data_IF_888622223027
#
_entry.id   IF_888622223027
#
_cell.length_a   1.000
_cell.length_b   1.000
_cell.length_c   1.000
_cell.angle_alpha   90.00
_cell.angle_beta   90.00
_cell.angle_gamma   90.00
#
_symmetry.space_group_name_H-M   'P 1'
#
loop_
_entity.id
_entity.type
_entity.pdbx_description
1 polymer ?
#
# COMPACT_ATOMS: atom_id res chain seq x y z
N UNK A 1 -23.02 21.56 4.00
CA UNK A 1 -22.84 22.53 5.06
C UNK A 1 -21.60 22.83 5.34
N UNK A 2 -20.27 23.55 5.53
CA UNK A 2 -19.08 23.42 5.82
C UNK A 2 -19.20 23.60 7.47
N UNK A 3 -18.62 22.57 8.17
CA UNK A 3 -18.17 23.15 9.24
C UNK A 3 -17.46 24.47 9.67
N UNK A 4 -18.14 25.64 10.04
CA UNK A 4 -17.69 26.73 10.41
C UNK A 4 -16.90 26.72 11.44
N UNK A 5 -15.38 26.73 11.03
CA UNK A 5 -14.73 26.54 12.11
C UNK A 5 -14.18 27.57 13.37
N UNK A 6 -14.70 27.66 14.76
CA UNK A 6 -14.66 28.78 15.76
C UNK A 6 -13.40 28.52 15.80
N UNK A 7 -12.74 29.57 16.20
CA UNK A 7 -11.32 29.26 16.42
C UNK A 7 -11.53 28.91 18.12
N UNK A 8 -10.66 28.15 18.79
CA UNK A 8 -10.59 28.01 20.30
C UNK A 8 -10.46 29.44 21.17
N UNK A 9 -9.93 30.91 20.87
CA UNK A 9 -10.00 31.79 21.50
C UNK A 9 -10.98 32.28 21.81
N UNK A 10 -12.37 31.98 20.98
CA UNK A 10 -13.54 32.46 21.70
C UNK A 10 -14.38 31.54 22.68
N UNK A 11 -14.01 30.15 22.60
CA UNK A 11 -14.53 29.24 23.72
C UNK A 11 -14.34 29.40 25.13
N UNK A 12 -13.14 30.14 24.98
CA UNK A 12 -12.80 30.36 26.61
C UNK A 12 -13.47 31.66 27.64
N UNK A 13 -13.73 33.06 26.35
CA UNK A 13 -14.38 34.40 26.90
C UNK A 13 -15.56 34.07 27.69
N UNK A 14 -16.33 32.53 27.42
CA UNK A 14 -17.61 32.45 27.83
C UNK A 14 -17.92 32.29 29.29
N UNK A 15 -16.68 31.88 29.97
CA UNK A 15 -16.37 31.29 31.04
C UNK A 15 -15.93 32.03 32.39
N UNK A 16 -15.59 33.45 31.64
CA UNK A 16 -15.73 34.71 32.71
C UNK A 16 -16.35 34.97 34.03
N UNK A 17 -17.65 34.45 33.41
CA UNK A 17 -18.69 35.10 34.37
C UNK A 17 -19.06 34.26 36.00
N UNK A 18 -18.53 32.88 35.38
CA UNK A 18 -18.57 31.96 36.30
C UNK A 18 -17.58 31.96 37.46
N UNK A 19 -16.62 32.25 37.08
CA UNK A 19 -15.20 32.09 37.80
C UNK A 19 -15.56 33.10 39.21
N UNK A 20 -15.98 34.47 38.98
CA UNK A 20 -15.94 35.39 40.24
C UNK A 20 -17.13 35.17 41.08
N UNK A 21 -17.82 34.63 39.85
CA UNK A 21 -19.52 34.58 41.11
C UNK A 21 -18.48 32.69 42.18
N UNK A 22 -18.73 31.95 41.12
CA UNK A 22 -17.97 30.88 42.26
C UNK A 22 -16.96 31.10 43.44
N UNK A 23 -16.37 31.92 43.14
CA UNK A 23 -14.88 32.65 44.46
C UNK A 23 -16.29 33.67 45.69
N UNK A 24 -16.88 34.50 45.27
CA UNK A 24 -17.26 35.37 45.73
C UNK A 24 -18.46 34.86 47.14
N UNK A 25 -19.38 33.42 46.61
CA UNK A 25 -20.23 33.10 46.98
C UNK A 25 -19.40 32.43 48.21
N UNK A 26 -18.32 31.91 48.08
CA UNK A 26 -17.51 31.06 49.57
C UNK A 26 -17.14 32.15 50.88
N UNK A 27 -16.40 33.25 50.05
CA UNK A 27 -15.90 34.60 50.89
C UNK A 27 -17.05 35.18 51.71
N UNK A 28 -18.37 35.67 51.20
CA UNK A 28 -19.63 35.83 51.88
C UNK A 28 -19.93 35.13 52.62
N UNK A 29 -20.15 33.71 52.57
CA UNK A 29 -20.35 32.29 53.26
C UNK A 29 -20.00 32.22 54.99
N UNK A 30 -17.99 32.64 54.20
CA UNK A 30 -17.19 32.78 55.64
C UNK A 30 -17.23 34.02 56.05
N UNK A 31 -17.29 35.19 55.64
CA UNK A 31 -17.93 36.51 56.24
C UNK A 31 -19.17 36.51 57.06
N UNK A 32 -19.97 36.07 56.66
CA UNK A 32 -21.51 35.58 57.40
C UNK A 32 -21.25 34.93 58.78
N UNK A 33 -20.18 33.77 58.56
CA UNK A 33 -20.32 33.04 59.83
C UNK A 33 -19.18 33.83 60.94
N UNK A 34 -18.44 34.36 60.28
CA UNK A 34 -17.12 35.72 61.14
C UNK A 34 -18.38 36.19 61.84
N UNK A 35 -19.35 36.80 61.32
CA UNK A 35 -20.04 38.05 62.04
C UNK A 35 -21.14 37.52 62.85
N UNK A 36 -21.31 36.22 62.85
CA UNK A 36 -22.12 35.67 63.85
C UNK A 36 -21.50 34.65 65.07
N UNK A 37 -20.70 34.48 65.19
CA UNK A 37 -19.93 33.66 65.93
C UNK A 37 -19.10 34.53 67.42
N UNK A 38 -19.39 34.49 68.12
CA UNK A 38 -18.85 34.60 69.91
C UNK A 38 -17.23 34.31 69.07
N UNK A 39 -17.14 33.50 68.96
CA UNK A 39 -15.40 32.97 68.84
C UNK A 39 -14.68 33.42 67.21
N UNK A 40 -14.90 34.53 66.39
CA UNK A 40 -14.91 34.17 65.33
C UNK A 40 -13.92 33.31 64.60
N UNK A 41 -12.47 33.78 64.88
CA UNK A 41 -11.47 33.10 64.34
C UNK A 41 -11.43 31.52 64.77
N UNK A 42 -12.26 30.41 65.73
CA UNK A 42 -12.49 29.53 65.80
C UNK A 42 -13.42 29.07 64.81
N UNK A 43 -14.60 29.60 64.81
CA UNK A 43 -15.60 29.47 63.78
C UNK A 43 -15.30 29.51 62.03
N UNK A 44 -14.45 30.56 62.29
CA UNK A 44 -14.00 31.05 60.38
C UNK A 44 -13.20 29.34 59.98
N UNK A 45 -12.14 28.88 61.23
CA UNK A 45 -11.14 27.81 60.86
C UNK A 45 -11.89 26.74 60.71
N UNK A 46 -13.32 26.61 61.81
CA UNK A 46 -13.63 25.38 61.37
C UNK A 46 -14.54 25.15 60.37
N UNK A 47 -15.48 26.14 60.04
CA UNK A 47 -16.02 26.59 58.44
C UNK A 47 -15.00 26.56 57.53
N UNK A 48 -13.97 26.74 57.65
CA UNK A 48 -13.30 26.85 56.53
C UNK A 48 -12.57 25.23 55.87
N UNK A 49 -12.06 24.42 57.23
CA UNK A 49 -11.89 23.26 57.03
C UNK A 49 -13.05 22.30 56.77
N UNK A 50 -14.14 22.42 56.78
CA UNK A 50 -15.70 22.17 56.72
C UNK A 50 -15.75 22.40 54.80
N UNK A 51 -15.55 23.66 54.46
CA UNK A 51 -16.10 23.72 53.44
C UNK A 51 -15.07 23.32 52.58
N UNK A 52 -13.93 22.91 52.90
CA UNK A 52 -13.12 22.39 51.93
C UNK A 52 -13.27 20.66 51.65
N UNK A 53 -13.51 20.27 52.60
CA UNK A 53 -13.77 19.06 52.49
C UNK A 53 -15.02 18.44 52.08
N UNK A 54 -16.06 19.32 52.27
CA UNK A 54 -17.31 19.33 51.37
C UNK A 54 -17.05 19.55 49.79
N UNK A 55 -16.14 20.58 49.14
CA UNK A 55 -16.14 20.96 47.84
C UNK A 55 -14.73 20.07 47.14
N UNK A 56 -13.94 19.75 48.07
CA UNK A 56 -13.06 18.31 47.34
C UNK A 56 -14.07 17.15 47.26
N UNK A 57 -14.50 16.97 48.36
CA UNK A 57 -15.37 15.61 48.29
C UNK A 57 -16.64 15.72 46.77
N UNK A 58 -17.50 17.15 46.71
CA UNK A 58 -18.09 17.29 45.77
C UNK A 58 -17.13 17.52 44.62
N UNK A 59 -15.99 18.08 44.45
CA UNK A 59 -15.74 17.47 42.75
C UNK A 59 -14.84 16.70 42.78
N UNK A 60 -14.60 15.82 43.51
CA UNK A 60 -14.45 14.26 43.27
C UNK A 60 -15.40 13.53 43.10
N UNK A 61 -16.77 13.52 42.95
CA UNK A 61 -17.81 13.24 42.30
C UNK A 61 -18.12 14.34 41.04
N UNK A 62 -18.19 15.31 41.40
CA UNK A 62 -18.13 16.19 39.81
C UNK A 62 -17.22 15.43 38.50
N UNK A 63 -15.96 15.20 39.26
CA UNK A 63 -14.74 14.49 38.19
C UNK A 63 -15.17 12.77 37.67
N UNK A 64 -16.21 12.45 38.43
CA UNK A 64 -16.67 10.68 37.89
C UNK A 64 -17.75 10.94 37.16
N UNK A 65 -18.60 12.25 37.83
CA UNK A 65 -19.74 12.22 36.03
C UNK A 65 -19.11 13.18 35.19
N UNK A 66 -18.35 13.57 35.64
CA UNK A 66 -17.76 14.37 34.30
C UNK A 66 -17.18 13.81 33.07
N UNK A 67 -16.60 12.78 33.28
CA UNK A 67 -16.20 12.03 32.51
C UNK A 67 -16.85 11.53 31.49
N UNK A 68 -16.10 12.07 30.19
CA UNK A 68 -16.81 11.56 28.82
C UNK A 68 -17.18 10.25 28.65
N UNK A 69 -18.27 9.49 28.27
CA UNK A 69 -18.64 8.53 27.78
C UNK A 69 -18.38 7.99 26.23
N UNK A 70 -18.35 8.63 25.30
CA UNK A 70 -18.65 8.93 23.53
C UNK A 70 -16.99 8.57 23.35
N UNK A 71 -16.37 7.35 23.28
CA UNK A 71 -15.34 6.30 23.34
C UNK A 71 -15.49 5.33 23.42
N UNK A 72 -16.58 4.88 23.79
CA UNK A 72 -16.75 3.46 23.69
C UNK A 72 -18.29 3.23 23.00
N UNK A 73 -18.83 4.04 22.01
CA UNK A 73 -20.19 3.85 21.11
C UNK A 73 -19.47 3.83 19.65
N UNK A 74 -18.25 4.37 19.37
CA UNK A 74 -18.02 4.12 17.93
C UNK A 74 -17.06 2.88 18.07
N UNK A 75 -16.85 1.86 18.88
CA UNK A 75 -16.37 0.70 18.58
C UNK A 75 -17.41 -0.21 18.55
N UNK A 76 -18.96 -0.26 19.26
CA UNK A 76 -19.47 -1.39 19.10
C UNK A 76 -20.31 -1.15 18.22
N UNK A 77 -20.25 0.07 17.12
CA UNK A 77 -20.57 -0.33 15.72
C UNK A 77 -20.17 -0.02 14.19
N UNK A 78 -18.93 -0.50 14.98
CA UNK A 78 -17.77 -1.10 13.96
C UNK A 78 -17.74 -2.12 13.19
N UNK A 79 -18.75 -2.60 12.72
CA UNK A 79 -18.69 -4.10 12.27
C UNK A 79 -18.01 -4.86 11.70
N UNK A 80 -17.37 -6.13 11.96
CA UNK A 80 -16.25 -6.76 11.38
C UNK A 80 -16.34 -6.75 9.73
N UNK A 81 -15.01 -6.33 9.84
CA UNK A 81 -14.76 -5.89 7.85
C UNK A 81 -13.54 -7.32 8.41
N UNK A 82 -13.56 -8.02 7.04
CA UNK A 82 -12.43 -8.86 6.62
C UNK A 82 -11.62 -8.06 5.74
N UNK A 83 -9.87 -8.65 6.69
CA UNK A 83 -8.69 -9.10 6.06
C UNK A 83 -7.81 -8.27 5.54
N UNK A 84 -6.85 -8.03 5.87
CA UNK A 84 -5.40 -8.14 4.87
C UNK A 84 -4.58 -7.08 4.79
N UNK A 85 -4.47 -6.45 6.62
CA UNK A 85 -2.69 -6.25 6.74
C UNK A 85 -2.43 -6.25 7.97
N UNK A 86 -1.61 -6.97 8.52
CA UNK A 86 -0.94 -6.75 9.81
C UNK A 86 -0.19 -5.48 10.45
N UNK A 87 -0.64 -4.88 11.83
CA UNK A 87 0.75 -4.16 12.34
C UNK A 87 0.29 -2.47 12.68
N UNK A 88 -0.31 -1.75 12.37
CA UNK A 88 -1.52 -1.08 13.36
C UNK A 88 -2.00 -1.25 14.77
N UNK A 89 -0.55 -1.89 15.30
CA UNK A 89 -1.14 -1.91 16.85
C UNK A 89 -2.12 -0.12 16.76
N UNK A 90 -3.59 -0.69 16.73
CA UNK A 90 -4.36 0.82 17.20
C UNK A 90 -4.15 0.33 18.76
N UNK A 91 -3.69 1.94 18.88
CA UNK A 91 -2.85 2.04 20.75
C UNK A 91 -4.77 2.07 21.06
N UNK A 92 -4.80 1.08 21.74
CA UNK A 92 -5.98 1.26 22.51
C UNK A 92 -6.17 2.43 23.47
N UNK A 93 -6.92 3.59 23.12
CA UNK A 93 -6.35 4.74 24.63
C UNK A 93 -7.42 3.71 25.90
N UNK A 94 -6.65 4.17 26.36
CA UNK A 94 -6.63 3.28 28.13
C UNK A 94 -8.24 3.58 28.90
N UNK A 95 -9.19 3.03 27.62
CA UNK A 95 -10.98 3.37 28.66
C UNK A 95 -10.71 2.94 30.22
N UNK A 96 -9.83 2.85 31.00
CA UNK A 96 -9.97 1.72 32.08
C UNK A 96 -10.76 3.06 33.44
N UNK A 97 -10.47 4.14 32.63
CA UNK A 97 -11.17 5.30 33.98
C UNK A 97 -12.78 5.66 33.42
N UNK A 98 -12.77 5.48 32.38
CA UNK A 98 -14.34 5.79 31.81
C UNK A 98 -14.82 4.66 32.18
N UNK A 99 -14.78 3.41 32.03
CA UNK A 99 -15.08 2.34 32.50
C UNK A 99 -15.42 2.07 33.64
N UNK A 100 -13.88 2.17 34.89
CA UNK A 100 -14.42 2.19 36.25
C UNK A 100 -15.13 3.55 36.77
N UNK A 101 -15.09 4.65 35.94
CA UNK A 101 -16.05 5.60 36.85
C UNK A 101 -17.60 5.17 36.58
N UNK A 102 -18.03 4.36 35.03
CA UNK A 102 -19.38 4.03 34.71
C UNK A 102 -19.61 2.90 35.34
N UNK A 103 -19.15 2.01 36.21
CA UNK A 103 -19.23 1.01 37.08
C UNK A 103 -20.08 1.71 38.34
N UNK A 104 -18.68 3.02 38.96
CA UNK A 104 -18.67 3.41 40.28
C UNK A 104 -19.50 4.23 40.09
N UNK A 105 -20.39 5.77 39.21
CA UNK A 105 -21.35 6.34 38.86
C UNK A 105 -22.64 5.30 39.21
N UNK A 106 -22.83 4.25 38.54
CA UNK A 106 -24.14 3.32 38.68
C UNK A 106 -24.28 2.65 40.10
N UNK A 107 -23.06 1.87 40.79
CA UNK A 107 -23.01 1.82 42.40
C UNK A 107 -23.59 2.84 42.96
N UNK A 108 -22.74 3.81 42.53
CA UNK A 108 -23.42 5.28 43.55
C UNK A 108 -24.87 5.69 43.34
N UNK A 109 -25.51 5.90 42.36
CA UNK A 109 -26.73 5.86 42.59
C UNK A 109 -27.44 4.97 43.15
N UNK A 110 -27.58 3.60 42.39
CA UNK A 110 -27.73 2.26 42.99
C UNK A 110 -27.76 2.06 44.47
N UNK A 111 -26.34 2.46 45.53
CA UNK A 111 -26.24 2.41 46.77
C UNK A 111 -27.77 3.58 47.20
N UNK A 112 -27.63 5.17 46.48
CA UNK A 112 -28.30 6.14 46.60
C UNK A 112 -29.42 6.18 46.43
N UNK A 113 -30.13 5.45 45.89
CA UNK A 113 -31.38 4.89 46.30
C UNK A 113 -31.55 4.38 47.26
N UNK A 114 -31.01 2.89 47.79
CA UNK A 114 -31.54 2.22 48.53
C UNK A 114 -30.99 2.84 49.87
N UNK A 115 -30.06 3.51 50.14
CA UNK A 115 -30.13 3.86 51.30
C UNK A 115 -29.69 5.25 52.05
N UNK A 116 -30.89 6.15 51.17
CA UNK A 116 -31.02 7.90 51.15
C UNK A 116 -31.62 7.55 52.83
N UNK A 117 -32.45 6.66 53.70
CA UNK A 117 -32.57 6.73 54.67
C UNK A 117 -31.40 7.27 55.66
N UNK A 118 -30.64 6.16 55.70
CA UNK A 118 -29.71 6.36 56.68
C UNK A 118 -28.61 7.32 56.36
N UNK A 119 -28.50 7.26 54.84
CA UNK A 119 -27.42 8.74 54.70
C UNK A 119 -27.93 10.28 55.58
N UNK A 120 -29.39 10.32 54.82
CA UNK A 120 -29.99 11.47 55.33
C UNK A 120 -29.48 11.76 57.01
N UNK A 121 -29.72 10.53 57.79
CA UNK A 121 -29.27 10.42 59.02
C UNK A 121 -27.79 10.84 59.50
N UNK A 122 -27.11 10.45 58.66
CA UNK A 122 -25.61 10.42 58.77
C UNK A 122 -24.82 12.23 58.72
N UNK A 123 -26.04 12.79 57.54
CA UNK A 123 -25.64 14.26 57.34
C UNK A 123 -26.13 14.80 58.43
N UNK A 124 -27.03 14.23 58.86
CA UNK A 124 -27.69 15.36 60.18
C UNK A 124 -27.39 14.88 61.41
N UNK A 125 -26.58 13.84 61.26
CA UNK A 125 -25.74 14.13 62.52
C UNK A 125 -24.55 14.69 62.49
N UNK A 126 -23.71 14.35 61.34
CA UNK A 126 -22.09 15.30 61.15
C UNK A 126 -22.96 17.12 60.78
N UNK A 127 -23.85 17.24 60.42
CA UNK A 127 -24.43 18.84 60.92
C UNK A 127 -24.56 19.14 62.16
N UNK A 128 -24.97 18.32 63.09
CA UNK A 128 -25.09 18.35 64.36
C UNK A 128 -23.53 18.62 65.10
N UNK A 129 -23.00 17.46 64.67
CA UNK A 129 -20.86 17.74 65.69
C UNK A 129 -20.25 18.74 65.05
N UNK A 130 -20.46 18.99 63.80
CA UNK A 130 -19.92 20.06 63.39
C UNK A 130 -20.98 21.33 64.02
N UNK A 131 -21.77 21.85 63.83
CA UNK A 131 -22.52 22.86 64.40
C UNK A 131 -22.55 23.31 65.44
N UNK A 132 -22.06 21.92 66.82
CA UNK A 132 -21.98 22.10 67.86
C UNK A 132 -20.44 23.05 68.19
N UNK A 133 -19.55 22.42 66.52
CA UNK A 133 -18.03 23.47 67.33
C UNK A 133 -18.11 24.58 66.40
N UNK A 134 -19.29 25.12 65.78
CA UNK A 134 -19.65 26.55 65.26
C UNK A 134 -20.36 27.55 66.68
N UNK A 135 -21.53 27.13 66.95
CA UNK A 135 -22.04 27.92 68.15
C UNK A 135 -22.85 26.55 69.09
N UNK A 136 -23.19 26.67 70.01
CA UNK A 136 -23.37 26.44 71.19
C UNK A 136 -25.26 26.11 70.90
N UNK A 137 -25.79 27.01 69.90
CA UNK A 137 -27.00 26.90 69.88
C UNK A 137 -28.27 27.00 68.19
N UNK A 138 -28.29 26.77 67.80
CA UNK A 138 -29.71 26.19 66.45
C UNK A 138 -28.87 26.77 65.47
N UNK A 139 -28.23 27.96 65.88
CA UNK A 139 -27.20 28.48 65.00
C UNK A 139 -26.30 27.90 63.94
N UNK A 140 -25.88 27.46 65.18
CA UNK A 140 -24.63 26.49 64.87
C UNK A 140 -24.81 25.16 63.69
N UNK A 141 -26.28 24.77 63.99
CA UNK A 141 -26.17 23.42 63.07
C UNK A 141 -26.47 24.15 61.53
N UNK A 142 -27.43 25.54 61.77
CA UNK A 142 -27.67 26.24 60.76
C UNK A 142 -26.55 26.67 59.19
N UNK A 143 -25.72 27.02 60.24
CA UNK A 143 -24.35 27.61 59.90
C UNK A 143 -23.74 26.08 59.08
N UNK A 144 -23.44 25.10 60.00
CA UNK A 144 -22.78 23.41 59.25
C UNK A 144 -23.58 23.07 58.11
N UNK A 145 -24.89 23.08 58.46
CA UNK A 145 -25.59 22.94 56.94
C UNK A 145 -25.41 23.71 55.94
N UNK A 146 -25.50 24.72 56.07
CA UNK A 146 -25.13 26.04 54.93
C UNK A 146 -23.66 25.61 54.36
N UNK A 147 -23.10 25.75 55.34
CA UNK A 147 -21.83 25.10 54.36
C UNK A 147 -21.41 24.09 54.05
N UNK A 148 -21.52 23.21 53.99
CA UNK A 148 -22.54 22.14 54.00
C UNK A 148 -22.99 21.98 52.21
N UNK A 149 -23.97 22.32 52.41
CA UNK A 149 -24.93 22.37 51.27
C UNK A 149 -24.86 23.24 50.24
N UNK A 150 -23.80 24.18 50.66
CA UNK A 150 -23.27 25.67 49.67
C UNK A 150 -21.80 24.98 48.73
N UNK A 151 -20.79 24.33 49.85
CA UNK A 151 -19.85 23.88 48.85
C UNK A 151 -19.72 22.89 48.51
N UNK A 152 -20.54 21.22 48.48
CA UNK A 152 -20.23 20.41 48.66
C UNK A 152 -21.73 20.23 46.70
N UNK A 153 -21.74 20.97 46.31
CA UNK A 153 -22.70 21.30 44.93
C UNK A 153 -21.77 22.50 44.25
N UNK A 154 -21.10 23.30 45.13
CA UNK A 154 -19.99 24.07 44.49
C UNK A 154 -19.04 23.32 43.98
N UNK A 155 -18.80 22.44 44.75
CA UNK A 155 -16.78 21.67 44.60
C UNK A 155 -17.78 20.36 43.22
N UNK A 156 -18.93 20.11 43.40
CA UNK A 156 -19.39 18.62 42.33
C UNK A 156 -19.62 19.91 40.97
N UNK A 157 -20.20 21.12 40.98
CA UNK A 157 -20.20 21.46 39.67
C UNK A 157 -18.49 21.73 38.97
N UNK A 158 -17.58 22.51 40.11
CA UNK A 158 -16.44 22.77 39.67
C UNK A 158 -15.44 21.62 39.12
N UNK A 159 -16.08 20.40 39.57
CA UNK A 159 -15.30 19.24 39.18
C UNK A 159 -15.96 18.86 37.93
N UNK A 160 -17.16 18.58 38.01
CA UNK A 160 -17.79 18.18 36.78
C UNK A 160 -17.68 19.16 35.43
N UNK A 161 -17.56 20.22 35.55
CA UNK A 161 -17.55 21.41 34.49
C UNK A 161 -15.72 21.28 34.08
N UNK A 162 -15.34 21.29 34.73
CA UNK A 162 -13.61 21.46 34.66
C UNK A 162 -13.23 19.94 33.71
N UNK A 163 -13.93 18.85 34.47
CA UNK A 163 -13.31 17.35 33.39
C UNK A 163 -14.28 17.19 32.44
N UNK A 164 -15.43 17.72 32.40
CA UNK A 164 -16.67 17.39 31.25
C UNK A 164 -15.60 18.62 29.51
N UNK A 165 -14.74 19.74 30.08
CA UNK A 165 -14.57 20.66 29.13
C UNK A 165 -13.38 20.64 28.73
N UNK A 166 -11.82 20.10 29.69
CA UNK A 166 -10.80 20.58 29.73
C UNK A 166 -10.33 19.41 29.41
N UNK A 167 -10.95 17.82 30.25
CA UNK A 167 -10.22 16.57 29.64
C UNK A 167 -11.07 16.11 28.12
N UNK A 168 -12.04 16.95 28.07
CA UNK A 168 -12.21 15.92 26.50
C UNK A 168 -11.91 16.72 25.40
N UNK A 169 -11.97 17.88 25.51
CA UNK A 169 -10.66 19.03 24.54
C UNK A 169 -9.33 18.12 24.34
N UNK A 170 -8.77 17.89 25.56
CA UNK A 170 -7.55 17.45 25.44
C UNK A 170 -7.69 16.22 24.34
N UNK A 171 -8.57 15.05 24.87
CA UNK A 171 -8.91 13.40 24.26
C UNK A 171 -9.09 14.13 22.68
N UNK A 172 -9.53 14.91 22.29
CA UNK A 172 -9.91 15.58 21.27
C UNK A 172 -9.07 16.05 20.27
N UNK A 173 -8.00 16.92 20.79
CA UNK A 173 -6.96 17.17 19.75
C UNK A 173 -6.17 16.68 19.98
N UNK A 174 -5.60 15.17 20.46
CA UNK A 174 -4.74 14.33 20.92
C UNK A 174 -5.17 13.77 19.69
N UNK A 175 -6.24 13.20 19.22
CA UNK A 175 -6.71 12.05 18.43
C UNK A 175 -6.44 12.63 16.90
N UNK A 176 -6.79 14.13 17.00
CA UNK A 176 -7.12 14.76 15.45
C UNK A 176 -5.53 14.61 14.98
N UNK A 177 -5.43 15.31 15.60
CA UNK A 177 -2.99 15.40 15.40
C UNK A 177 -2.77 14.33 14.95
N UNK A 178 -3.25 13.29 15.39
CA UNK A 178 -2.37 11.77 14.64
C UNK A 178 -3.27 11.19 13.98
N UNK A 179 -4.56 11.53 13.40
CA UNK A 179 -5.36 11.37 12.40
C UNK A 179 -4.73 11.80 11.04
N UNK A 180 -4.46 13.30 11.54
CA UNK A 180 -3.65 14.31 10.48
C UNK A 180 -2.52 13.34 9.98
N UNK A 181 -1.46 12.86 10.97
CA UNK A 181 0.00 12.61 10.50
C UNK A 181 -0.12 11.00 10.22
N UNK A 182 -1.39 10.21 10.49
CA UNK A 182 -1.19 9.21 9.88
C UNK A 182 -1.85 9.34 8.04
N UNK A 183 -2.93 10.37 8.13
CA UNK A 183 -3.16 10.51 6.53
C UNK A 183 -2.14 10.89 6.01
N UNK A 184 -1.21 12.13 6.28
CA UNK A 184 -0.63 12.44 5.65
C UNK A 184 0.74 11.83 5.00
N UNK A 185 1.56 10.27 5.86
CA UNK A 185 1.69 9.64 5.90
C UNK A 185 1.63 8.43 4.78
N UNK A 186 0.36 8.06 4.94
CA UNK A 186 -0.31 7.66 3.89
C UNK A 186 -0.32 7.98 2.41
N UNK A 187 -0.68 9.55 2.54
CA UNK A 187 -0.90 10.12 1.17
C UNK A 187 0.55 9.95 0.31
N UNK A 188 1.57 10.52 0.81
CA UNK A 188 2.97 10.52 0.55
C UNK A 188 3.39 8.71 0.34
N UNK A 189 3.02 7.78 1.02
CA UNK A 189 3.02 6.40 0.36
C UNK A 189 2.42 6.23 -0.87
N UNK A 190 1.17 6.57 -1.27
CA UNK A 190 0.20 6.32 -1.97
C UNK A 190 0.94 7.17 -3.37
N UNK A 191 1.65 8.51 -3.24
CA UNK A 191 2.24 9.02 -4.59
C UNK A 191 3.28 8.17 -4.43
N UNK A 192 4.27 7.85 -3.85
CA UNK A 192 5.26 6.91 -4.41
C UNK A 192 5.06 5.75 -5.17
N UNK A 193 4.30 5.01 -4.62
CA UNK A 193 3.19 4.12 -5.45
C UNK A 193 2.88 4.58 -6.89
N UNK A 194 1.92 5.29 -6.81
CA UNK A 194 1.54 6.04 -8.16
C UNK A 194 2.83 6.12 -9.22
N UNK A 195 3.49 6.59 -8.72
CA UNK A 195 4.81 7.32 -9.56
C UNK A 195 5.73 6.48 -10.21
N UNK A 196 6.02 5.29 -9.44
CA UNK A 196 6.91 4.49 -9.53
C UNK A 196 6.09 3.02 -10.43
N UNK A 197 4.79 2.75 -10.18
CA UNK A 197 4.00 1.56 -10.62
C UNK A 197 3.47 2.27 -11.50
N UNK A 198 3.06 3.19 -11.71
CA UNK A 198 1.70 3.76 -13.15
C UNK A 198 2.36 4.38 -14.24
N UNK A 199 3.56 4.77 -13.80
CA UNK A 199 4.65 5.12 -15.26
C UNK A 199 5.16 4.01 -15.92
N UNK A 200 5.60 2.98 -15.35
CA UNK A 200 6.28 1.82 -15.73
C UNK A 200 5.16 0.79 -16.54
N UNK A 201 3.78 0.86 -15.89
CA UNK A 201 2.92 -0.49 -16.43
C UNK A 201 2.46 0.48 -17.57
N UNK A 202 2.50 1.97 -18.01
CA UNK A 202 2.12 2.50 -19.09
C UNK A 202 2.72 2.44 -20.03
N UNK A 203 4.61 2.89 -19.60
CA UNK A 203 5.55 2.39 -20.97
C UNK A 203 5.68 1.03 -21.19
N UNK A 204 5.21 -0.47 -20.31
CA UNK A 204 4.67 -1.64 -20.79
C UNK A 204 3.79 -1.48 -21.90
N UNK A 205 2.74 -1.10 -21.03
CA UNK A 205 1.16 -1.08 -22.19
C UNK A 205 1.65 -0.55 -23.46
N UNK A 206 2.11 1.10 -23.51
CA UNK A 206 2.35 1.33 -24.72
C UNK A 206 3.19 0.53 -25.62
N UNK A 207 4.37 -0.18 -25.26
CA UNK A 207 5.51 -0.95 -25.98
C UNK A 207 4.49 -1.89 -26.57
N UNK A 208 3.39 -2.66 -25.78
CA UNK A 208 2.86 -3.63 -26.48
C UNK A 208 1.63 -3.34 -27.11
N UNK A 209 1.25 -2.08 -26.55
CA UNK A 209 0.23 -1.88 -27.94
C UNK A 209 1.01 -1.57 -29.07
N UNK A 210 2.18 -0.71 -29.56
CA UNK A 210 2.54 -0.82 -30.73
C UNK A 210 2.98 -2.11 -31.24
N UNK A 211 3.52 -3.09 -30.23
CA UNK A 211 4.06 -4.64 -31.19
C UNK A 211 2.76 -4.97 -31.54
N UNK A 212 1.86 -4.91 -30.68
CA UNK A 212 0.73 -5.52 -31.30
C UNK A 212 0.17 -5.51 -32.48
N UNK A 213 -0.21 -3.62 -32.65
CA UNK A 213 -0.36 -2.96 -34.04
C UNK A 213 0.75 -3.38 -35.04
N UNK A 214 2.52 -3.23 -34.59
CA UNK A 214 2.95 -3.94 -35.46
C UNK A 214 2.78 -5.37 -35.96
N UNK A 215 2.30 -6.62 -35.11
CA UNK A 215 2.13 -7.59 -35.49
C UNK A 215 0.81 -7.73 -36.27
N UNK A 216 -0.09 -6.84 -36.10
CA UNK A 216 -1.20 -6.98 -37.11
C UNK A 216 -1.11 -6.71 -38.60
N UNK A 217 -1.67 -7.94 -39.09
CA UNK A 217 -1.43 -7.66 -40.59
C UNK A 217 -2.06 -6.55 -41.22
N UNK A 218 -3.57 -6.44 -40.72
CA UNK A 218 -4.69 -5.60 -41.05
C UNK A 218 -4.34 -4.20 -40.93
N UNK A 219 -3.38 -4.02 -40.08
CA UNK A 219 -3.08 -2.55 -39.46
C UNK A 219 -1.81 -1.89 -40.25
N UNK A 220 -1.49 -0.75 -40.25
CA UNK A 220 -0.09 -0.18 -41.13
C UNK A 220 0.77 0.04 -40.16
N UNK A 221 2.26 -0.40 -40.71
CA UNK A 221 3.21 -0.61 -40.32
C UNK A 221 3.82 0.65 -38.99
N UNK A 222 4.01 0.20 -37.89
CA UNK A 222 4.14 1.51 -36.89
C UNK A 222 5.45 1.43 -37.54
N UNK A 223 5.86 3.13 -37.32
CA UNK A 223 7.08 3.96 -37.33
C UNK A 223 8.16 3.17 -36.08
N UNK A 224 9.44 2.82 -36.87
CA UNK A 224 10.45 1.97 -36.21
C UNK A 224 11.17 2.74 -34.97
N UNK A 225 11.14 3.97 -34.95
CA UNK A 225 11.52 4.74 -34.09
C UNK A 225 10.84 4.82 -32.81
N UNK A 226 9.52 4.99 -33.24
CA UNK A 226 8.51 4.71 -32.44
C UNK A 226 8.38 3.48 -31.59
N UNK A 227 8.28 2.48 -32.42
CA UNK A 227 8.78 1.27 -31.56
C UNK A 227 9.83 1.09 -30.42
N UNK A 228 10.80 1.68 -31.39
CA UNK A 228 12.34 1.41 -30.52
C UNK A 228 12.10 2.27 -29.16
N UNK A 229 11.42 3.33 -28.99
CA UNK A 229 11.49 4.25 -27.93
C UNK A 229 10.64 3.36 -27.02
N UNK A 230 9.98 3.33 -27.26
CA UNK A 230 8.19 2.71 -26.62
C UNK A 230 9.44 1.03 -25.95
N UNK A 231 10.14 0.41 -26.73
CA UNK A 231 10.84 -0.91 -25.89
C UNK A 231 11.86 -0.21 -25.83
N UNK A 232 12.55 0.87 -25.03
CA UNK A 232 13.44 1.29 -24.51
C UNK A 232 13.01 1.35 -23.23
N UNK A 233 11.60 2.08 -23.14
CA UNK A 233 11.22 2.88 -21.81
C UNK A 233 10.58 1.37 -20.91
N UNK A 234 10.03 0.35 -22.16
CA UNK A 234 9.61 -0.68 -21.59
C UNK A 234 10.39 -1.70 -20.55
N UNK A 235 9.89 -2.22 -19.37
CA UNK A 235 10.82 -3.60 -18.17
C UNK A 235 11.41 -4.38 -19.29
N UNK A 236 12.31 -5.05 -18.64
CA UNK A 236 13.06 -6.06 -18.79
C UNK A 236 12.30 -7.37 -19.26
N UNK A 237 10.85 -7.57 -18.53
CA UNK A 237 10.25 -8.57 -18.29
C UNK A 237 9.20 -8.15 -19.94
N UNK A 238 8.79 -6.93 -19.85
CA UNK A 238 8.17 -6.92 -21.14
C UNK A 238 9.01 -6.87 -22.23
N UNK A 239 9.93 -6.51 -22.38
CA UNK A 239 10.74 -6.92 -23.43
C UNK A 239 10.82 -8.65 -23.72
N UNK A 240 10.89 -9.48 -22.82
CA UNK A 240 11.00 -10.98 -22.82
C UNK A 240 9.70 -11.42 -22.94
N UNK A 241 8.50 -10.87 -23.16
CA UNK A 241 7.04 -11.10 -23.37
C UNK A 241 6.72 -10.64 -24.83
N UNK A 242 7.64 -9.13 -25.30
CA UNK A 242 7.50 -8.80 -26.67
C UNK A 242 8.36 -9.69 -27.77
N UNK A 243 9.62 -10.50 -27.36
CA UNK A 243 10.50 -11.50 -27.80
C UNK A 243 9.64 -12.94 -27.29
N UNK A 244 8.63 -13.61 -26.87
CA UNK A 244 8.01 -14.68 -26.76
C UNK A 244 6.60 -14.31 -28.31
N UNK A 245 5.84 -13.58 -27.53
CA UNK A 245 4.81 -13.32 -28.82
C UNK A 245 5.10 -12.99 -30.59
N UNK A 246 6.47 -12.35 -30.45
CA UNK A 246 6.88 -12.10 -31.96
C UNK A 246 7.60 -13.35 -32.18
N UNK A 247 8.08 -14.23 -31.80
CA UNK A 247 8.65 -15.17 -32.40
C UNK A 247 7.70 -16.23 -32.25
N UNK A 248 6.50 -16.29 -31.23
CA UNK A 248 5.37 -17.34 -32.11
C UNK A 248 4.65 -16.67 -33.42
N UNK A 249 4.59 -15.32 -33.18
CA UNK A 249 4.07 -15.20 -34.66
C UNK A 249 4.57 -15.88 -36.18
N UNK A 250 6.02 -15.07 -35.78
CA UNK A 250 6.98 -16.14 -36.86
C UNK A 250 7.11 -17.66 -37.24
N UNK A 251 6.83 -18.18 -35.92
CA UNK A 251 6.81 -19.59 -36.05
C UNK A 251 5.79 -20.45 -36.58
N UNK A 252 4.65 -19.33 -36.68
CA UNK A 252 3.29 -19.61 -36.53
C UNK A 252 3.11 -19.26 -38.25
N UNK A 253 3.79 -18.61 -38.77
CA UNK A 253 4.01 -17.98 -40.08
C UNK A 253 4.71 -19.03 -40.92
N UNK A 254 6.19 -19.39 -39.85
CA UNK A 254 6.67 -20.55 -41.33
C UNK A 254 5.87 -21.88 -41.04
N UNK A 255 4.87 -22.27 -40.22
CA UNK A 255 4.06 -23.55 -40.33
C UNK A 255 3.02 -23.71 -41.51
N UNK A 256 1.95 -22.09 -41.56
CA UNK A 256 0.96 -22.39 -42.17
C UNK A 256 0.98 -21.02 -43.37
N UNK A 257 0.67 -21.68 -44.18
CA UNK A 257 0.50 -20.90 -45.34
C UNK A 257 -0.51 -19.57 -44.99
N UNK A 258 -1.29 -19.66 -44.35
CA UNK A 258 -2.50 -18.77 -43.76
C UNK A 258 -1.73 -17.53 -43.27
N UNK A 259 -0.95 -17.74 -42.62
CA UNK A 259 0.07 -16.39 -41.70
C UNK A 259 1.20 -16.34 -42.81
N UNK A 260 1.52 -16.53 -44.05
CA UNK A 260 2.78 -16.15 -45.07
C UNK A 260 2.35 -14.23 -45.11
N UNK A 261 4.04 -13.78 -45.24
CA UNK A 261 3.52 -11.93 -44.85
C UNK A 261 3.73 -11.76 -43.70
N UNK A 262 3.19 -12.46 -42.72
CA UNK A 262 3.55 -12.15 -41.23
C UNK A 262 4.71 -12.44 -40.36
N UNK A 263 6.45 -12.80 -41.14
CA UNK A 263 7.50 -13.11 -40.39
C UNK A 263 8.12 -11.31 -40.73
N UNK A 264 7.60 -10.96 -41.83
CA UNK A 264 8.21 -9.47 -42.08
C UNK A 264 8.02 -8.53 -41.16
N UNK A 265 6.57 -8.13 -40.62
CA UNK A 265 5.72 -7.52 -39.47
C UNK A 265 6.41 -7.97 -37.91
N UNK A 266 7.49 -9.32 -37.60
CA UNK A 266 8.76 -9.43 -36.89
C UNK A 266 9.74 -8.73 -36.86
N UNK A 267 10.11 -8.37 -38.20
CA UNK A 267 11.74 -8.07 -38.25
C UNK A 267 12.33 -6.49 -37.39
N UNK A 268 11.41 -5.30 -38.03
CA UNK A 268 11.02 -4.75 -37.34
C UNK A 268 11.41 -4.49 -35.27
N UNK A 269 10.69 -5.51 -34.82
CA UNK A 269 10.32 -5.50 -33.43
C UNK A 269 11.87 -6.57 -32.74
N UNK A 270 12.56 -7.81 -33.62
CA UNK A 270 13.33 -7.91 -33.09
C UNK A 270 14.98 -7.45 -33.62
N UNK A 271 14.79 -6.48 -34.69
CA UNK A 271 15.86 -5.04 -34.85
C UNK A 271 15.89 -4.02 -33.50
N UNK A 272 14.77 -3.75 -33.11
CA UNK A 272 14.49 -3.11 -31.96
C UNK A 272 15.22 -3.89 -30.64
N UNK A 273 14.79 -4.80 -30.51
CA UNK A 273 15.05 -6.16 -29.25
C UNK A 273 16.53 -6.33 -29.57
N UNK A 274 17.68 -6.22 -30.56
CA UNK A 274 18.87 -6.29 -30.52
C UNK A 274 20.01 -5.28 -30.35
N UNK A 275 19.30 -3.86 -30.72
CA UNK A 275 20.13 -2.83 -30.02
C UNK A 275 19.63 -2.48 -28.99
N UNK A 276 18.89 -2.69 -28.40
CA UNK A 276 18.54 -2.46 -26.72
C UNK A 276 19.21 -3.59 -25.96
N UNK A 277 19.65 -4.61 -26.64
CA UNK A 277 20.34 -6.29 -25.70
C UNK A 277 20.86 -6.75 -26.53
N UNK A 278 21.73 -5.95 -27.27
CA UNK A 278 23.51 -6.45 -27.58
C UNK A 278 23.57 -8.00 -27.37
N UNK A 279 24.19 -8.00 -26.10
CA UNK A 279 24.78 -9.05 -25.61
C UNK A 279 23.64 -10.21 -25.38
N UNK A 280 22.32 -10.32 -25.28
CA UNK A 280 21.10 -10.89 -25.55
C UNK A 280 21.61 -12.09 -26.85
N UNK A 281 21.94 -13.03 -26.61
CA UNK A 281 21.68 -13.98 -27.96
C UNK A 281 20.29 -14.04 -28.38
N UNK A 282 19.38 -14.50 -27.79
CA UNK A 282 18.14 -15.00 -28.20
C UNK A 282 17.31 -13.53 -29.02
N UNK A 283 17.87 -12.76 -28.68
CA UNK A 283 17.74 -10.81 -29.76
C UNK A 283 17.77 -11.43 -31.20
N UNK A 284 19.60 -11.87 -31.28
CA UNK A 284 20.06 -12.36 -32.48
C UNK A 284 19.51 -13.17 -33.26
N UNK A 285 19.67 -14.85 -32.59
CA UNK A 285 19.14 -15.71 -32.96
C UNK A 285 17.50 -15.79 -33.64
N UNK A 286 16.28 -14.83 -32.92
CA UNK A 286 15.15 -14.12 -33.60
C UNK A 286 15.30 -13.31 -34.57
N UNK A 287 16.07 -12.85 -34.74
CA UNK A 287 16.24 -11.54 -35.86
C UNK A 287 17.07 -12.32 -36.96
N UNK A 288 17.55 -13.51 -36.92
CA UNK A 288 18.63 -14.09 -37.61
C UNK A 288 17.29 -15.39 -38.55
N UNK A 289 16.41 -15.54 -37.92
CA UNK A 289 15.32 -16.60 -38.02
C UNK A 289 14.34 -15.98 -38.68
N UNK A 290 14.14 -14.14 -38.53
CA UNK A 290 12.67 -13.73 -39.29
C UNK A 290 13.53 -13.49 -40.47
N UNK A 291 14.80 -13.26 -40.79
CA UNK A 291 15.26 -12.80 -42.31
C UNK A 291 15.88 -13.76 -42.82
N UNK A 292 15.81 -15.08 -42.34
CA UNK A 292 15.98 -16.26 -42.90
C UNK A 292 14.74 -17.14 -43.61
N UNK A 293 13.48 -16.17 -42.52
CA UNK A 293 11.98 -16.81 -43.34
C UNK A 293 11.37 -15.84 -43.62
N UNK A 294 11.82 -14.85 -44.31
CA UNK A 294 11.09 -13.51 -45.07
C UNK A 294 10.87 -14.35 -45.76
N UNK A 295 9.80 -13.26 -46.96
CA UNK A 295 9.74 -13.15 -48.23
C UNK A 295 10.02 -11.76 -49.17
N UNK A 296 11.20 -11.66 -49.78
CA UNK A 296 12.20 -12.61 -50.36
C UNK A 296 12.81 -12.34 -48.80
N UNK A 297 14.01 -13.42 -48.26
CA UNK A 297 14.73 -13.90 -47.83
C UNK A 297 15.95 -12.77 -47.55
N UNK A 298 16.20 -12.37 -46.71
CA UNK A 298 17.73 -11.59 -46.28
C UNK A 298 18.61 -12.85 -45.70
N UNK A 299 19.42 -13.78 -46.54
CA UNK A 299 20.29 -14.55 -45.90
C UNK A 299 21.75 -13.71 -45.96
N UNK A 300 21.97 -12.83 -45.96
CA UNK A 300 23.23 -11.92 -45.33
C UNK A 300 22.87 -11.28 -44.12
N UNK A 301 21.61 -10.93 -44.03
CA UNK A 301 21.22 -10.46 -42.45
C UNK A 301 20.72 -11.35 -41.68
N UNK A 302 20.38 -12.87 -42.41
CA UNK A 302 20.32 -14.12 -41.23
C UNK A 302 21.57 -14.59 -40.61
N UNK A 303 22.94 -14.64 -42.17
CA UNK A 303 23.63 -14.80 -41.55
C UNK A 303 24.85 -14.10 -40.43
N UNK A 304 24.52 -12.55 -40.63
CA UNK A 304 25.31 -12.20 -39.90
C UNK A 304 24.26 -12.25 -38.11
N UNK A 305 22.93 -12.31 -37.79
CA UNK A 305 22.25 -12.37 -37.15
C UNK A 305 22.72 -13.55 -36.31
N UNK A 306 22.46 -14.63 -37.09
CA UNK A 306 22.75 -15.69 -36.48
C UNK A 306 24.63 -16.07 -35.92
N UNK A 307 25.18 -15.62 -36.40
CA UNK A 307 26.61 -15.60 -36.26
C UNK A 307 26.52 -14.86 -34.84
N UNK A 308 26.52 -13.19 -34.57
CA UNK A 308 26.71 -12.86 -33.33
C UNK A 308 25.35 -13.47 -32.51
N UNK A 309 24.31 -14.60 -32.52
CA UNK A 309 23.50 -15.19 -31.86
C UNK A 309 24.84 -16.33 -30.78
N UNK A 310 25.53 -17.23 -32.26
CA UNK A 310 26.31 -18.04 -31.53
C UNK A 310 27.39 -17.75 -31.11
N UNK A 311 28.03 -16.38 -31.13
CA UNK A 311 29.25 -15.74 -30.41
C UNK A 311 28.56 -15.18 -29.26
N UNK A 312 27.16 -14.94 -28.93
CA UNK A 312 27.17 -14.16 -27.92
C UNK A 312 26.56 -15.06 -26.54
N UNK A 313 25.77 -16.54 -27.39
CA UNK A 313 25.69 -17.84 -26.56
C UNK A 313 26.89 -18.54 -25.87
N UNK A 314 27.66 -18.59 -26.11
CA UNK A 314 28.88 -19.58 -25.70
C UNK A 314 28.26 -21.04 -26.28
N UNK A 315 29.11 -21.72 -25.26
CA UNK A 315 29.23 -23.22 -25.32
C UNK A 315 27.73 -24.23 -25.76
N UNK A 316 27.38 -24.12 -26.83
CA UNK A 316 26.36 -24.96 -27.28
C UNK A 316 25.68 -25.96 -26.67
N UNK A 317 26.56 -26.90 -26.48
CA UNK A 317 26.83 -28.33 -25.49
C UNK A 317 25.68 -28.15 -23.90
N UNK A 318 25.47 -26.62 -23.27
CA UNK A 318 25.44 -26.09 -22.23
C UNK A 318 24.01 -25.86 -22.18
N UNK A 319 23.79 -24.99 -23.23
CA UNK A 319 22.14 -24.28 -23.74
C UNK A 319 21.44 -25.14 -24.25
N UNK A 320 21.86 -26.30 -25.01
CA UNK A 320 20.41 -27.04 -26.43
C UNK A 320 19.98 -26.23 -27.33
N UNK A 321 20.72 -25.35 -27.85
CA UNK A 321 20.69 -24.11 -29.03
C UNK A 321 21.36 -24.44 -30.17
N UNK A 322 21.37 -25.75 -30.37
CA UNK A 322 22.19 -25.68 -31.55
C UNK A 322 21.68 -26.09 -33.02
N UNK A 323 19.84 -25.48 -32.92
CA UNK A 323 19.64 -24.66 -33.99
C UNK A 323 20.11 -23.53 -34.55
N UNK A 324 20.99 -22.86 -33.90
CA UNK A 324 21.54 -21.45 -34.22
C UNK A 324 22.35 -22.23 -35.76
N UNK A 325 23.22 -22.92 -35.38
CA UNK A 325 24.01 -23.49 -36.50
C UNK A 325 23.71 -24.28 -37.63
N UNK A 326 22.78 -24.99 -37.28
CA UNK A 326 21.69 -25.35 -38.40
C UNK A 326 21.05 -24.44 -39.44
N UNK A 327 20.42 -23.43 -38.76
CA UNK A 327 19.62 -22.34 -39.30
C UNK A 327 21.13 -21.50 -40.51
N UNK A 328 21.75 -21.41 -39.70
CA UNK A 328 22.96 -20.80 -40.25
C UNK A 328 23.99 -21.58 -41.68
N UNK A 329 23.68 -22.96 -41.44
CA UNK A 329 24.45 -23.87 -42.37
C UNK A 329 23.24 -23.91 -43.40
N UNK A 330 21.98 -23.74 -43.56
CA UNK A 330 21.39 -23.45 -44.67
C UNK A 330 21.39 -22.05 -45.09
N UNK A 331 21.45 -20.98 -44.54
CA UNK A 331 21.70 -19.56 -44.92
C UNK A 331 22.77 -19.86 -45.84
N UNK A 332 23.97 -20.29 -45.59
CA UNK A 332 25.38 -20.47 -46.26
C UNK A 332 25.03 -21.08 -47.77
N UNK A 333 24.20 -22.31 -47.78
CA UNK A 333 23.39 -23.19 -48.83
C UNK A 333 23.14 -22.22 -49.27
N UNK A 334 21.64 -21.43 -49.35
CA UNK A 334 21.09 -20.61 -50.11
C UNK A 334 21.95 -19.81 -50.38
N UNK A 335 22.90 -18.91 -49.84
CA UNK A 335 23.56 -17.93 -50.31
C UNK A 335 24.79 -18.46 -51.60
N UNK A 336 25.16 -19.77 -51.99
CA UNK A 336 25.89 -19.99 -52.87
C UNK A 336 24.81 -20.42 -54.11
N UNK A 337 23.48 -19.85 -54.25
CA UNK A 337 22.92 -19.45 -55.39
C UNK A 337 22.54 -20.87 -56.19
N UNK A 338 23.13 -21.92 -55.68
CA UNK A 338 23.35 -23.52 -56.63
C UNK A 338 24.80 -23.83 -57.26
N UNK A 339 25.44 -22.78 -57.02
CA UNK A 339 26.91 -23.14 -57.30
C UNK A 339 27.64 -23.81 -55.89
N UNK A 340 28.74 -24.63 -56.24
CA UNK A 340 29.84 -25.26 -55.96
C UNK A 340 30.65 -24.10 -54.64
N UNK A 341 30.35 -24.79 -53.50
CA UNK A 341 31.04 -24.21 -52.40
C UNK A 341 32.73 -23.99 -52.53
N UNK A 342 33.02 -23.00 -52.22
CA UNK A 342 34.85 -23.13 -52.32
C UNK A 342 35.42 -23.78 -50.99
N UNK A 343 36.13 -23.98 -50.60
CA UNK A 343 36.50 -24.90 -49.62
C UNK A 343 36.52 -24.26 -48.40
N UNK A 344 36.70 -23.16 -48.15
CA UNK A 344 36.61 -22.51 -46.61
C UNK A 344 35.22 -22.61 -46.58
N UNK A 345 34.09 -22.06 -47.09
CA UNK A 345 32.53 -21.91 -46.85
C UNK A 345 32.16 -23.62 -47.28
N UNK A 346 32.37 -24.62 -47.36
CA UNK A 346 32.56 -25.95 -47.30
C UNK A 346 32.67 -26.22 -45.65
N UNK A 347 33.80 -25.74 -45.23
CA UNK A 347 34.64 -25.83 -43.60
C UNK A 347 33.65 -25.67 -43.00
N UNK A 348 33.27 -24.21 -43.15
CA UNK A 348 32.06 -23.69 -42.43
C UNK A 348 30.59 -24.20 -42.42
N UNK A 349 30.04 -25.16 -43.51
CA UNK A 349 29.14 -25.45 -43.28
C UNK A 349 29.04 -26.80 -42.46
N UNK A 350 30.23 -27.89 -42.90
CA UNK A 350 30.73 -28.66 -41.87
C UNK A 350 30.94 -28.40 -40.38
N UNK A 351 31.26 -27.47 -40.15
CA UNK A 351 31.25 -27.60 -38.75
C UNK A 351 30.19 -27.10 -37.85
N UNK A 352 29.61 -25.68 -38.48
CA UNK A 352 27.40 -25.73 -37.92
C UNK A 352 26.91 -27.04 -38.23
N UNK A 353 26.85 -28.07 -39.58
CA UNK A 353 26.20 -29.15 -39.39
C UNK A 353 26.82 -30.36 -38.39
N UNK A 354 28.38 -30.08 -37.86
CA UNK A 354 28.38 -31.15 -36.91
C UNK A 354 28.25 -30.49 -35.66
N UNK A 355 27.86 -28.90 -35.43
CA UNK A 355 27.51 -29.00 -33.94
C UNK A 355 25.72 -29.07 -33.88
N UNK A 356 25.47 -28.80 -34.77
CA UNK A 356 23.51 -29.19 -35.10
C UNK A 356 23.77 -30.27 -35.32
N UNK A 357 24.28 -31.14 -35.44
CA UNK A 357 24.42 -32.84 -35.48
C UNK A 357 24.07 -34.03 -34.34
N UNK A 358 24.47 -32.94 -32.88
CA UNK A 358 23.87 -33.63 -31.81
C UNK A 358 22.85 -33.89 -31.30
N UNK A 359 21.73 -32.39 -32.07
CA UNK A 359 20.66 -32.52 -31.50
C UNK A 359 19.67 -33.48 -32.07
N UNK A 360 18.69 -34.20 -31.28
CA UNK A 360 17.96 -35.18 -31.96
C UNK A 360 17.20 -34.82 -32.58
N UNK A 361 16.52 -33.50 -32.78
CA UNK A 361 15.51 -33.16 -33.46
C UNK A 361 16.16 -32.70 -34.65
N UNK A 362 17.03 -32.24 -34.25
CA UNK A 362 17.64 -31.46 -35.97
C UNK A 362 17.69 -32.76 -36.89
N UNK A 363 18.04 -33.91 -36.39
CA UNK A 363 18.87 -35.56 -37.63
C UNK A 363 17.48 -35.87 -37.94
N UNK A 364 16.46 -35.68 -36.63
CA UNK A 364 15.21 -36.15 -37.28
C UNK A 364 14.62 -35.11 -38.77
N UNK A 365 14.77 -33.91 -38.70
CA UNK A 365 14.17 -33.00 -39.60
C UNK A 365 15.04 -33.47 -40.96
N UNK A 366 16.55 -33.36 -40.80
CA UNK A 366 17.13 -33.85 -41.85
C UNK A 366 16.81 -34.99 -42.31
N UNK A 367 16.95 -36.63 -41.74
CA UNK A 367 16.28 -38.12 -42.36
C UNK A 367 14.82 -37.65 -43.06
N UNK A 368 13.91 -36.73 -42.20
CA UNK A 368 12.62 -36.79 -43.30
C UNK A 368 12.13 -36.43 -44.23
N UNK A 369 13.36 -35.32 -44.40
CA UNK A 369 13.49 -34.47 -45.76
C UNK A 369 14.36 -35.82 -46.73
N UNK A 370 15.44 -35.94 -46.13
CA UNK A 370 15.86 -36.97 -47.06
C UNK A 370 14.83 -37.85 -47.63
N UNK A 371 14.11 -38.71 -47.12
CA UNK A 371 13.25 -39.87 -47.24
C UNK A 371 12.28 -39.36 -48.09
N UNK A 372 11.66 -37.87 -48.26
CA UNK A 372 10.94 -37.37 -48.74
C UNK A 372 11.44 -37.08 -50.40
N UNK A 373 13.08 -37.12 -50.48
CA UNK A 373 12.94 -36.81 -51.73
C UNK A 373 12.82 -37.80 -52.74
N UNK A 374 12.98 -37.34 -54.00
CA UNK A 374 12.83 -36.07 -54.78
C UNK A 374 11.13 -35.51 -54.58
N UNK A 375 10.37 -35.65 -53.92
CA UNK A 375 8.98 -35.07 -54.04
C UNK A 375 8.74 -33.74 -53.33
N UNK A 376 9.76 -33.67 -52.54
CA UNK A 376 9.66 -32.83 -51.29
C UNK A 376 9.75 -30.92 -51.85
N UNK A 377 9.14 -30.54 -50.95
CA UNK A 377 8.94 -28.78 -51.44
C UNK A 377 10.79 -28.19 -50.70
N UNK A 378 10.98 -26.88 -51.33
CA UNK A 378 12.16 -26.48 -51.49
C UNK A 378 13.09 -26.10 -49.91
N UNK A 379 11.90 -26.43 -48.87
CA UNK A 379 12.74 -26.60 -47.65
C UNK A 379 13.07 -27.97 -47.62
N UNK A 380 12.69 -29.47 -48.13
CA UNK A 380 12.95 -30.59 -48.34
C UNK A 380 14.43 -30.47 -49.00
N UNK A 381 14.17 -30.32 -49.85
CA UNK A 381 15.37 -30.13 -50.99
C UNK A 381 16.78 -29.51 -50.09
N UNK A 382 16.53 -27.67 -49.72
CA UNK A 382 17.47 -27.52 -49.21
C UNK A 382 18.08 -28.37 -47.95
N UNK A 383 17.32 -29.04 -47.46
CA UNK A 383 17.70 -30.03 -45.92
C UNK A 383 18.27 -30.97 -46.57
N UNK A 384 18.04 -31.41 -47.68
CA UNK A 384 18.91 -32.25 -48.70
C UNK A 384 20.59 -32.06 -49.09
N UNK A 385 20.84 -31.11 -49.83
CA UNK A 385 21.91 -30.53 -49.62
C UNK A 385 23.06 -30.09 -47.98
N UNK A 386 22.56 -30.48 -46.99
CA UNK A 386 23.31 -30.50 -45.69
C UNK A 386 23.44 -32.01 -45.56
N UNK A 387 22.99 -33.17 -46.36
CA UNK A 387 23.44 -34.19 -46.24
C UNK A 387 24.32 -34.60 -46.32
N UNK A 388 24.68 -34.00 -47.32
CA UNK A 388 26.73 -33.54 -48.17
C UNK A 388 27.96 -33.82 -47.23
N UNK A 389 27.16 -32.83 -45.92
CA UNK A 389 28.34 -32.41 -45.06
C UNK A 389 28.16 -33.02 -43.74
N UNK A 390 27.41 -33.62 -43.22
CA UNK A 390 27.08 -34.76 -42.58
C UNK A 390 28.12 -35.36 -41.90
N UNK A 391 28.71 -35.27 -40.72
CA UNK A 391 30.06 -36.42 -39.76
C UNK A 391 29.73 -37.52 -39.93
N UNK A 392 30.44 -38.37 -41.16
CA UNK A 392 30.78 -39.57 -41.45
C UNK A 392 31.04 -40.40 -40.08
N UNK A 393 30.18 -41.76 -39.56
CA UNK A 393 30.21 -42.14 -38.54
C UNK A 393 31.31 -42.68 -37.54
#
# INVERSE_FOLDING_TARGET
MPYEYIPPQIRLKRFGIFRPLALAVPFATLGAVALQAKDPWIAVGTATVVAVAAATMGAGLGFLFGIPRSLQEERSNSGPQPDGTQNSRRYEVNTNLEQISDWLTKILVGIGLVQLGPIARTIGNLITEVGAGLAPDQRGRVIAAGVMFTYAPTGFLIGYVSTRTWLATLFAEYDDKKLDKIQGELLDIRRIVDSNVGERFQADGDAMRLVLQQLDYDEPDVDESALRNALRAATPSARANVLLLADEVRRKSWRDPAFQGRVERTVPIFRSLTELGPANHRYWAALGYAYKDSAPPNNSGALAALTRAIERRGDPRTTGKEFYEFARALVRIRLLDGKPADERTQGLIRQDVAAAWHNETVRRIVQVSIDKAPEGDDTDKENCLLAEYIPTP
#
